data_IF_555469851646
#
_entry.id   IF_555469851646
#
_cell.length_a   1.000
_cell.length_b   1.000
_cell.length_c   1.000
_cell.angle_alpha   90.00
_cell.angle_beta   90.00
_cell.angle_gamma   90.00
#
_symmetry.space_group_name_H-M   'P 1'
#
loop_
_entity.id
_entity.type
_entity.pdbx_description
1 polymer ?
#
# COMPACT_ATOMS: atom_id res chain seq x y z
N UNK A 1 -7.47 -1.96 18.60
CA UNK A 1 -8.69 -2.97 18.90
C UNK A 1 -10.12 -3.26 18.24
N UNK A 2 -10.56 -2.44 18.25
CA UNK A 2 -11.69 -2.06 17.64
C UNK A 2 -11.76 -2.81 16.33
N UNK A 3 -11.00 -2.24 15.23
CA UNK A 3 -10.77 -2.78 13.69
C UNK A 3 -10.56 -4.49 14.04
N UNK A 4 -9.54 -4.77 14.81
CA UNK A 4 -8.85 -6.32 15.39
C UNK A 4 -10.09 -7.05 15.21
N UNK A 5 -10.98 -6.77 15.97
CA UNK A 5 -12.36 -7.39 16.20
C UNK A 5 -12.91 -7.57 15.60
N UNK A 6 -13.11 -6.72 14.48
CA UNK A 6 -14.30 -6.67 13.36
C UNK A 6 -13.72 -7.85 12.25
N UNK A 7 -12.28 -7.68 12.17
CA UNK A 7 -11.35 -8.01 11.08
C UNK A 7 -11.40 -9.90 11.51
N UNK A 8 -11.67 -10.24 12.64
CA UNK A 8 -11.22 -12.11 13.77
C UNK A 8 -12.42 -12.25 13.32
N UNK A 9 -13.57 -11.38 13.18
CA UNK A 9 -14.81 -11.90 13.06
C UNK A 9 -14.93 -12.59 11.64
N UNK A 10 -14.80 -11.50 10.62
CA UNK A 10 -15.48 -11.35 9.37
C UNK A 10 -14.43 -12.81 8.52
N UNK A 11 -12.83 -13.18 9.15
CA UNK A 11 -12.42 -14.25 9.21
C UNK A 11 -12.82 -15.41 9.73
N UNK A 12 -13.58 -15.62 10.90
CA UNK A 12 -14.03 -16.18 11.23
C UNK A 12 -15.42 -17.05 10.68
N UNK A 13 -16.21 -15.66 10.33
CA UNK A 13 -17.50 -16.14 9.19
C UNK A 13 -17.25 -16.74 8.16
N UNK A 14 -15.93 -16.48 7.35
CA UNK A 14 -15.74 -16.90 6.24
C UNK A 14 -14.84 -17.96 6.37
N UNK A 15 -14.80 -18.99 7.65
CA UNK A 15 -13.65 -20.03 8.17
C UNK A 15 -12.33 -20.01 7.19
N UNK A 16 -12.10 -19.08 7.63
CA UNK A 16 -10.78 -18.94 6.92
C UNK A 16 -9.70 -18.50 8.47
N UNK A 17 -8.63 -18.75 8.60
CA UNK A 17 -7.60 -18.80 9.85
C UNK A 17 -7.13 -17.56 9.32
N UNK A 18 -6.81 -16.28 9.98
CA UNK A 18 -5.82 -15.64 10.45
C UNK A 18 -5.07 -15.88 10.68
N UNK A 19 -3.81 -15.94 9.83
CA UNK A 19 -2.30 -16.07 10.42
C UNK A 19 -1.58 -14.63 10.27
N UNK A 20 -1.70 -14.41 9.52
CA UNK A 20 -1.42 -12.60 9.33
C UNK A 20 -2.27 -11.60 9.94
N UNK A 21 -1.16 -10.67 10.48
CA UNK A 21 -1.99 -9.12 11.09
C UNK A 21 -1.18 -8.06 10.33
N UNK A 22 -1.51 -8.04 9.17
CA UNK A 22 -0.44 -6.48 8.22
C UNK A 22 -1.25 -5.41 8.98
N UNK A 23 -0.42 -4.39 8.93
CA UNK A 23 -0.68 -3.26 9.76
C UNK A 23 -0.15 -1.49 8.77
N UNK A 24 -1.14 -0.95 8.84
CA UNK A 24 -0.71 0.20 8.09
C UNK A 24 -1.08 1.78 8.49
N UNK A 25 -0.14 2.76 9.26
CA UNK A 25 -0.81 3.83 9.46
C UNK A 25 -1.76 4.82 8.43
N UNK A 26 -2.87 5.31 8.84
CA UNK A 26 -3.44 6.15 8.14
C UNK A 26 -3.08 7.50 7.69
N UNK A 27 -2.82 7.76 6.55
CA UNK A 27 -1.78 8.66 6.11
C UNK A 27 -0.48 8.38 6.00
N UNK A 28 0.03 7.53 6.33
CA UNK A 28 1.36 7.29 6.54
C UNK A 28 2.11 7.96 7.75
N UNK A 29 1.40 8.09 8.80
CA UNK A 29 1.89 9.05 10.19
C UNK A 29 2.08 8.22 10.87
N UNK A 30 3.40 7.37 10.92
CA UNK A 30 3.65 6.88 12.11
C UNK A 30 3.37 7.11 13.69
N UNK A 31 3.10 8.32 13.74
CA UNK A 31 3.11 9.14 15.35
C UNK A 31 4.26 10.43 15.45
N UNK A 32 5.20 10.36 14.99
CA UNK A 32 5.78 11.52 15.04
C UNK A 32 7.12 11.12 15.97
N UNK A 33 6.85 11.96 17.55
CA UNK A 33 7.62 11.05 18.79
C UNK A 33 7.42 10.02 19.23
N UNK A 34 6.24 9.41 19.35
CA UNK A 34 5.71 8.29 19.53
C UNK A 34 5.85 6.96 18.91
N UNK A 35 6.76 7.02 17.41
CA UNK A 35 7.18 6.09 16.62
C UNK A 35 7.32 5.29 16.98
N UNK A 36 8.26 5.14 18.12
CA UNK A 36 9.14 3.85 18.02
C UNK A 36 8.24 3.13 19.63
N UNK A 37 7.39 3.75 20.52
CA UNK A 37 6.18 3.36 21.44
C UNK A 37 5.42 2.48 20.55
N UNK A 38 4.72 3.28 19.43
CA UNK A 38 3.78 2.35 18.51
C UNK A 38 4.42 0.93 17.67
N UNK A 39 5.75 0.85 17.20
CA UNK A 39 6.27 0.02 16.49
C UNK A 39 6.39 -0.88 17.60
N UNK A 40 7.20 -0.64 18.76
CA UNK A 40 6.98 -1.97 19.52
C UNK A 40 5.83 -2.45 20.16
N UNK A 41 4.31 -1.39 20.19
CA UNK A 41 3.34 -1.83 20.37
C UNK A 41 2.96 -3.46 19.64
N UNK A 42 3.22 -2.70 18.56
CA UNK A 42 2.92 -3.36 17.28
C UNK A 42 3.15 -4.63 17.24
N UNK A 43 4.68 -4.93 17.62
CA UNK A 43 5.61 -5.86 17.24
C UNK A 43 5.22 -6.81 19.10
N UNK A 44 4.80 -6.15 19.93
CA UNK A 44 4.18 -7.12 21.39
C UNK A 44 2.41 -7.65 21.27
N UNK A 45 2.01 -6.80 20.39
CA UNK A 45 0.83 -7.41 19.90
C UNK A 45 0.98 -8.18 18.60
N UNK A 46 1.79 -8.80 18.35
CA UNK A 46 2.04 -10.09 16.96
C UNK A 46 1.30 -9.32 15.29
N UNK A 47 1.96 -8.39 15.59
CA UNK A 47 1.71 -7.74 14.29
C UNK A 47 2.47 -8.26 13.24
N UNK A 48 2.71 -8.19 11.78
CA UNK A 48 3.48 -8.98 11.07
C UNK A 48 4.04 -7.84 9.99
N UNK A 49 4.78 -7.76 9.62
CA UNK A 49 5.56 -7.01 8.80
C UNK A 49 5.63 -7.60 7.40
N UNK A 50 4.96 -6.62 5.85
CA UNK A 50 5.34 -7.64 4.78
C UNK A 50 6.84 -7.05 4.46
N UNK A 51 6.92 -8.85 3.74
CA UNK A 51 8.28 -9.06 3.58
C UNK A 51 9.04 -7.94 2.14
N UNK A 52 9.13 -7.19 2.55
CA UNK A 52 9.96 -5.73 1.76
C UNK A 52 11.65 -6.16 1.60
N UNK A 53 12.14 -6.94 1.84
CA UNK A 53 13.51 -7.11 1.33
C UNK A 53 14.11 -7.35 -0.47
N UNK A 54 13.52 -7.20 -0.90
CA UNK A 54 13.73 -6.40 -2.41
C UNK A 54 13.00 -5.60 -2.60
N UNK A 55 12.76 -4.69 -2.23
CA UNK A 55 12.78 -3.08 -2.08
C UNK A 55 14.20 -2.83 -1.72
N UNK A 56 14.64 -2.13 -3.06
CA UNK A 56 16.18 -1.65 -2.90
C UNK A 56 16.27 -0.42 -3.35
N UNK A 57 15.44 0.23 -3.13
CA UNK A 57 15.06 1.79 -3.07
C UNK A 57 16.25 2.43 -1.71
N UNK A 58 16.96 3.26 -1.69
CA UNK A 58 18.19 3.90 -0.79
C UNK A 58 17.27 4.74 0.30
N UNK A 59 16.14 5.35 -0.15
CA UNK A 59 15.39 6.46 0.48
C UNK A 59 14.31 4.96 1.52
N UNK A 60 14.62 3.81 0.82
CA UNK A 60 13.45 3.01 1.65
C UNK A 60 13.74 2.37 2.96
N UNK A 61 15.26 2.29 2.84
CA UNK A 61 16.65 2.24 4.08
C UNK A 61 16.22 3.40 4.91
N UNK A 62 16.78 4.36 4.43
CA UNK A 62 17.27 6.06 4.56
C UNK A 62 16.13 6.35 5.81
N UNK A 63 15.49 6.19 5.21
CA UNK A 63 13.94 6.59 6.16
C UNK A 63 13.19 5.21 7.26
N UNK A 64 14.18 4.16 7.45
CA UNK A 64 13.74 2.94 8.75
C UNK A 64 12.72 2.52 8.17
N UNK A 65 11.94 2.55 7.12
CA UNK A 65 11.06 1.22 6.82
C UNK A 65 11.40 0.39 6.34
N UNK A 66 12.46 -0.32 6.23
CA UNK A 66 13.15 -2.01 6.51
C UNK A 66 12.78 -2.69 7.64
N UNK A 67 12.48 -1.60 9.11
CA UNK A 67 13.03 -2.04 10.31
C UNK A 67 11.05 -1.82 10.28
N UNK A 68 10.75 -1.09 10.55
CA UNK A 68 9.54 -0.59 11.02
C UNK A 68 8.51 -1.98 10.43
N UNK A 69 7.68 -2.24 11.95
CA UNK A 69 6.27 -3.14 11.25
C UNK A 69 5.46 -2.89 10.95
N UNK A 70 5.27 -1.76 10.58
CA UNK A 70 3.81 -0.90 9.78
C UNK A 70 4.38 -1.12 8.13
N UNK A 71 3.19 -1.55 7.22
CA UNK A 71 3.45 -1.19 5.77
C UNK A 71 3.10 -0.33 5.45
N UNK A 72 4.31 0.61 4.60
CA UNK A 72 4.64 1.62 4.05
C UNK A 72 4.51 0.99 1.98
N UNK A 73 4.08 2.12 1.74
CA UNK A 73 3.72 1.58 -0.22
C UNK A 73 4.85 2.17 -0.54
N UNK A 74 5.57 1.95 -1.98
CA UNK A 74 6.78 2.39 -2.92
C UNK A 74 5.94 3.11 -4.00
N UNK A 75 4.77 2.95 -3.49
CA UNK A 75 4.07 3.70 -5.32
C UNK A 75 2.31 4.32 -4.68
N UNK A 76 2.11 5.21 -5.01
CA UNK A 76 0.65 6.11 -4.80
C UNK A 76 0.34 6.18 -5.64
N UNK A 77 -0.66 5.51 -6.76
CA UNK A 77 -1.50 6.00 -7.96
C UNK A 77 -2.62 7.14 -7.31
N UNK A 78 -2.38 7.51 -6.37
CA UNK A 78 -2.93 9.09 -6.18
C UNK A 78 -4.63 8.74 -6.46
N UNK A 79 -5.25 8.43 -7.04
CA UNK A 79 -6.52 8.26 -7.93
C UNK A 79 -7.70 8.71 -6.94
N UNK A 80 -7.62 8.82 -6.00
CA UNK A 80 -8.58 9.62 -4.80
C UNK A 80 -8.31 10.84 -4.98
N UNK A 81 -7.53 11.49 -6.27
CA UNK A 81 -8.14 13.12 -6.69
C UNK A 81 -8.80 13.14 -7.98
N UNK A 82 -9.24 12.32 -8.96
CA UNK A 82 -10.27 11.98 -9.52
C UNK A 82 -11.50 12.48 -8.79
N UNK A 83 -11.87 13.59 -9.12
CA UNK A 83 -12.84 13.95 -8.21
C UNK A 83 -14.03 14.80 -8.94
N UNK A 84 -14.84 15.54 -8.38
CA UNK A 84 -15.59 16.72 -9.54
C UNK A 84 -14.86 17.74 -9.17
N UNK A 85 -14.49 18.56 -10.29
CA UNK A 85 -14.15 19.73 -10.36
C UNK A 85 -12.37 19.85 -10.49
N UNK A 86 -11.86 18.47 -10.46
CA UNK A 86 -10.71 18.48 -10.38
C UNK A 86 -10.01 18.05 -11.79
N UNK A 87 -8.54 18.62 -11.88
CA UNK A 87 -7.90 18.60 -13.21
C UNK A 87 -7.58 17.20 -13.48
N UNK A 88 -7.35 16.21 -12.40
CA UNK A 88 -6.80 14.78 -12.15
C UNK A 88 -7.40 14.06 -12.66
N UNK A 89 -7.15 13.16 -14.03
CA UNK A 89 -7.88 11.73 -14.36
C UNK A 89 -7.16 11.22 -14.30
N UNK A 90 -8.45 10.24 -14.99
CA UNK A 90 -7.36 8.82 -15.64
C UNK A 90 -6.04 9.15 -16.12
N UNK A 91 -6.01 9.62 -16.94
CA UNK A 91 -4.80 10.09 -18.22
C UNK A 91 -3.77 10.77 -16.92
N UNK A 92 -4.02 11.22 -16.27
CA UNK A 92 -3.23 11.87 -14.81
C UNK A 92 -2.58 10.29 -13.71
N UNK A 93 -3.16 9.49 -14.07
CA UNK A 93 -3.06 8.37 -13.34
C UNK A 93 -2.25 7.56 -14.01
N UNK A 94 -2.30 7.23 -15.44
CA UNK A 94 -1.51 6.44 -16.51
C UNK A 94 -0.03 7.45 -16.56
N UNK A 95 0.08 8.59 -16.53
CA UNK A 95 1.19 9.65 -16.39
C UNK A 95 1.89 9.21 -15.87
N UNK A 96 1.25 9.15 -14.28
CA UNK A 96 2.29 8.87 -13.08
C UNK A 96 2.74 6.73 -13.10
N UNK A 97 1.85 6.46 -13.42
CA UNK A 97 2.39 5.00 -13.56
C UNK A 97 3.67 4.59 -14.55
N UNK A 98 3.72 5.62 -15.23
CA UNK A 98 4.94 5.49 -16.87
C UNK A 98 6.25 6.81 -16.48
N UNK A 99 5.74 7.19 -15.02
CA UNK A 99 6.66 8.58 -14.90
C UNK A 99 7.36 8.26 -13.62
N UNK A 100 8.61 8.60 -12.79
CA UNK A 100 9.13 8.48 -11.29
C UNK A 100 8.37 8.96 -10.74
N UNK A 101 7.85 8.36 -10.09
CA UNK A 101 6.61 8.84 -8.53
C UNK A 101 7.13 10.09 -7.94
N UNK A 102 6.69 11.35 -8.31
CA UNK A 102 7.04 12.63 -7.23
C UNK A 102 7.04 12.78 -6.35
N UNK A 103 6.25 11.69 -5.49
CA UNK A 103 7.05 12.03 -3.78
C UNK A 103 7.81 10.92 -3.37
N UNK A 104 8.55 9.51 -4.41
CA UNK A 104 9.28 8.89 -3.46
C UNK A 104 10.33 8.52 -4.98
N UNK A 105 10.10 9.10 -6.17
CA UNK A 105 11.06 8.91 -7.29
C UNK A 105 10.69 7.44 -7.78
N UNK A 106 10.27 6.90 -7.07
CA UNK A 106 10.10 5.25 -7.57
C UNK A 106 9.42 5.40 -9.14
N UNK A 107 10.06 4.34 -10.04
CA UNK A 107 9.71 3.58 -11.26
C UNK A 107 9.00 2.55 -11.60
N UNK A 108 7.41 2.92 -11.43
CA UNK A 108 6.78 1.27 -11.60
C UNK A 108 6.93 0.70 -12.74
N UNK A 109 7.64 0.63 -13.84
CA UNK A 109 7.56 -0.36 -14.65
C UNK A 109 9.61 -0.58 -14.86
N UNK A 110 10.33 -0.13 -13.78
CA UNK A 110 11.82 -0.12 -14.27
C UNK A 110 11.80 -1.70 -13.63
N UNK A 111 12.91 -2.60 -14.57
CA UNK A 111 13.46 -3.76 -14.39
C UNK A 111 13.99 -3.63 -13.05
N UNK A 112 13.79 -5.42 -12.70
CA UNK A 112 13.78 -5.81 -11.31
C UNK A 112 13.46 -4.91 -10.12
N UNK A 113 12.79 -4.10 -10.13
CA UNK A 113 12.14 -3.79 -8.77
C UNK A 113 10.82 -4.41 -8.48
N UNK A 114 10.56 -4.18 -7.20
CA UNK A 114 9.70 -4.67 -6.12
C UNK A 114 8.48 -3.42 -5.68
N UNK A 115 7.56 -3.81 -5.92
CA UNK A 115 6.53 -2.42 -5.16
C UNK A 115 5.60 -3.05 -3.99
N UNK A 116 5.48 -2.31 -3.20
CA UNK A 116 4.10 -2.31 -2.55
C UNK A 116 3.05 -1.32 -2.98
N UNK A 117 2.06 -1.16 -3.98
CA UNK A 117 1.25 -0.55 -4.18
C UNK A 117 0.13 0.10 -3.14
N UNK A 118 -0.18 1.16 -3.40
CA UNK A 118 -1.45 1.94 -2.57
C UNK A 118 -2.42 2.28 -3.63
N UNK A 119 -3.34 1.90 -3.00
CA UNK A 119 -4.98 2.00 -4.23
C UNK A 119 -5.92 2.56 -2.73
N UNK A 120 -6.62 3.37 -3.01
CA UNK A 120 -7.86 4.13 -2.17
C UNK A 120 -9.30 3.68 -2.37
N UNK A 121 -9.82 3.29 -1.67
CA UNK A 121 -11.62 2.60 -1.60
C UNK A 121 -12.18 4.38 -1.74
N UNK A 122 -12.22 4.90 -2.78
CA UNK A 122 -12.61 6.15 -2.93
C UNK A 122 -14.15 6.21 -3.44
N UNK A 123 -15.33 6.51 -2.47
CA UNK A 123 -16.84 6.69 -3.47
C UNK A 123 -16.89 7.62 -4.63
N UNK A 124 -16.57 8.91 -4.37
CA UNK A 124 -16.76 9.45 -5.59
C UNK A 124 -15.59 9.28 -6.48
N UNK A 125 -14.33 8.77 -6.54
CA UNK A 125 -13.21 8.18 -7.92
C UNK A 125 -14.71 7.04 -8.19
N UNK A 126 -14.90 6.39 -7.21
CA UNK A 126 -16.08 5.00 -8.30
C UNK A 126 -16.81 5.58 -8.38
N UNK A 127 -17.70 6.44 -8.27
CA UNK A 127 -19.14 7.27 -9.37
C UNK A 127 -18.28 7.67 -10.25
N UNK A 128 -16.84 8.33 -11.15
CA UNK A 128 -17.01 8.58 -12.20
C UNK A 128 -15.93 8.08 -12.73
N UNK A 129 -15.60 6.87 -11.80
CA UNK A 129 -14.66 6.42 -12.93
C UNK A 129 -14.58 4.66 -12.45
N UNK A 130 -16.31 3.61 -12.34
CA UNK A 130 -16.55 2.56 -12.27
C UNK A 130 -15.02 1.34 -12.30
N UNK A 131 -15.22 1.03 -11.47
CA UNK A 131 -14.02 -0.61 -11.15
C UNK A 131 -12.79 0.53 -11.89
N UNK A 132 -12.09 1.18 -11.33
CA UNK A 132 -11.87 2.19 -11.35
C UNK A 132 -10.10 1.16 -10.95
N UNK A 133 -10.09 0.72 -9.73
CA UNK A 133 -9.21 -0.08 -9.02
C UNK A 133 -9.13 -1.39 -9.99
N UNK A 134 -9.87 -2.59 -10.75
CA UNK A 134 -9.64 -3.31 -11.79
C UNK A 134 -9.12 -2.83 -12.86
N UNK A 135 -9.50 -1.48 -13.39
CA UNK A 135 -8.66 -0.85 -14.81
C UNK A 135 -7.46 -0.38 -14.68
N UNK A 136 -6.96 -0.09 -13.30
CA UNK A 136 -5.38 0.16 -12.82
C UNK A 136 -4.33 -0.98 -12.93
N UNK A 137 -5.27 -2.50 -12.40
CA UNK A 137 -4.82 -3.75 -11.89
C UNK A 137 -4.45 -3.83 -13.30
N UNK A 138 -5.49 -4.29 -14.00
CA UNK A 138 -5.27 -4.62 -15.72
C UNK A 138 -3.86 -4.04 -16.35
N UNK A 139 -4.14 -2.63 -16.81
CA UNK A 139 -2.90 -1.81 -17.22
C UNK A 139 -1.73 -2.39 -16.62
N UNK A 140 -1.89 -2.31 -15.53
CA UNK A 140 -0.30 -2.77 -14.61
C UNK A 140 0.13 -4.52 -15.37
N UNK A 141 -0.77 -5.04 -14.93
CA UNK A 141 -0.54 -6.59 -16.26
C UNK A 141 -0.28 -6.61 -17.50
N UNK A 142 -1.02 -5.72 -18.53
CA UNK A 142 -0.66 -5.47 -19.88
C UNK A 142 0.37 -4.73 -19.82
N UNK A 143 0.87 -3.97 -18.84
CA UNK A 143 2.56 -4.08 -18.93
C UNK A 143 3.62 -4.52 -18.39
N UNK A 144 3.48 -5.82 -18.10
CA UNK A 144 4.29 -7.16 -17.67
C UNK A 144 4.49 -6.94 -15.93
N UNK A 145 3.76 -6.01 -15.70
CA UNK A 145 3.81 -6.14 -14.10
C UNK A 145 3.31 -7.70 -13.76
N UNK A 146 3.86 -8.40 -12.98
CA UNK A 146 3.71 -9.54 -12.05
C UNK A 146 3.12 -9.09 -10.33
N UNK A 147 1.85 -9.91 -10.11
CA UNK A 147 1.20 -9.61 -8.55
C UNK A 147 2.20 -10.76 -7.69
N UNK A 148 2.85 -10.96 -7.02
CA UNK A 148 3.29 -12.28 -6.13
C UNK A 148 2.10 -12.18 -4.94
N UNK A 149 2.24 -13.17 -4.30
CA UNK A 149 1.34 -13.42 -2.80
C UNK A 149 2.40 -12.59 -2.07
N UNK A 150 1.73 -12.26 -0.86
CA UNK A 150 2.59 -11.12 0.29
C UNK A 150 3.65 -12.81 0.97
N UNK A 151 4.86 -12.28 1.45
CA UNK A 151 5.33 -12.98 2.57
C UNK A 151 4.74 -12.08 3.78
N UNK A 152 5.34 -12.75 4.63
CA UNK A 152 5.48 -12.03 6.23
C UNK A 152 6.78 -12.16 6.84
N UNK A 153 7.33 -11.44 7.51
CA UNK A 153 8.16 -11.06 7.86
C UNK A 153 7.93 -11.38 9.97
N UNK A 154 8.40 -12.05 10.88
CA UNK A 154 8.03 -12.70 12.17
C UNK A 154 8.41 -11.81 13.11
#
# INVERSE_FOLDING_TARGET
>A
EKCEAVLNKLYRDGGVERVFRPFRFPYGDKGGANKDALQNYFKEKGFHKVNDTHITYPWWKEQNLNTDIDTFWTFDFAEYNIRQGSDFTKESVWKRMHNPNPETGAVLFAEDNRHILLLHAHDETEELLPEYYKLFIEHLLENGLTFDAPGFLC
#
